data_IF_845600561513
#
_entry.id   IF_845600561513
#
_cell.length_a   1.000
_cell.length_b   1.000
_cell.length_c   1.000
_cell.angle_alpha   90.00
_cell.angle_beta   90.00
_cell.angle_gamma   90.00
#
_symmetry.space_group_name_H-M   'P 1'
#
loop_
_entity.id
_entity.type
_entity.pdbx_description
1 polymer ?
#
# COMPACT_ATOMS: atom_id res chain seq x y z
N UNK A 1 -6.27 14.41 2.68
CA UNK A 1 -5.89 14.22 4.34
C UNK A 1 -4.65 13.28 4.19
N UNK A 2 -4.11 13.22 5.48
CA UNK A 2 -2.73 12.32 5.51
C UNK A 2 -4.04 11.02 6.27
N UNK A 3 -3.20 10.03 5.71
CA UNK A 3 -3.96 9.10 5.80
C UNK A 3 -3.89 8.34 7.56
N UNK A 4 -2.95 8.70 8.20
CA UNK A 4 -2.41 8.07 9.48
C UNK A 4 -3.41 9.01 10.41
N UNK A 5 -3.58 10.08 10.31
CA UNK A 5 -4.71 10.95 11.01
C UNK A 5 -6.41 10.27 10.87
N UNK A 6 -6.46 10.29 9.61
CA UNK A 6 -7.68 9.48 9.39
C UNK A 6 -8.09 8.16 9.91
N UNK A 7 -6.95 7.54 9.98
CA UNK A 7 -7.08 6.28 11.08
C UNK A 7 -7.23 6.15 12.19
N UNK A 8 -6.47 6.90 13.04
CA UNK A 8 -6.67 7.48 14.27
C UNK A 8 -8.07 7.90 14.31
N UNK A 9 -8.53 8.68 13.67
CA UNK A 9 -9.98 9.09 14.06
C UNK A 9 -11.12 8.42 14.39
N UNK A 10 -10.88 7.37 12.89
CA UNK A 10 -11.86 6.11 12.85
C UNK A 10 -11.45 5.13 13.04
N UNK A 11 -10.45 4.61 14.07
CA UNK A 11 -10.02 2.87 14.15
C UNK A 11 -11.18 2.01 14.57
N UNK A 12 -11.78 2.25 15.42
CA UNK A 12 -12.58 1.60 15.73
C UNK A 12 -13.92 1.22 15.06
N UNK A 13 -13.66 1.69 13.85
CA UNK A 13 -14.88 1.39 12.80
C UNK A 13 -14.39 1.03 11.58
N UNK A 14 -13.38 0.57 11.83
CA UNK A 14 -12.57 -0.12 10.60
C UNK A 14 -12.52 -1.94 10.66
N UNK A 15 -13.21 -2.28 9.64
CA UNK A 15 -13.50 -3.79 9.76
C UNK A 15 -13.00 -4.49 8.41
N UNK A 16 -12.44 -3.42 7.34
CA UNK A 16 -11.45 -3.99 6.31
C UNK A 16 -10.08 -3.44 6.36
N UNK A 17 -8.99 -3.73 5.59
CA UNK A 17 -7.85 -2.85 5.28
C UNK A 17 -7.72 -3.59 4.24
N UNK A 18 -7.12 -2.65 3.29
CA UNK A 18 -6.27 -2.78 2.12
C UNK A 18 -5.19 -2.20 1.82
N UNK A 19 -3.92 -2.31 1.73
CA UNK A 19 -2.95 -2.02 2.01
C UNK A 19 -2.15 -1.88 0.69
N UNK A 20 -1.96 -0.77 -0.10
CA UNK A 20 -1.43 -0.13 -1.20
C UNK A 20 -0.24 0.57 -1.33
N UNK A 21 0.36 0.76 -2.27
CA UNK A 21 1.64 1.73 -2.11
C UNK A 21 2.01 2.66 -3.50
N UNK A 22 2.64 3.85 -3.47
CA UNK A 22 2.84 4.12 -4.77
C UNK A 22 4.20 4.61 -4.71
N UNK A 23 4.93 4.83 -5.87
CA UNK A 23 6.44 5.28 -6.44
C UNK A 23 6.13 7.09 -6.85
N UNK A 24 6.59 7.47 -6.21
CA UNK A 24 5.94 9.43 -6.05
C UNK A 24 7.04 9.74 -7.17
N UNK A 25 8.09 9.37 -7.92
CA UNK A 25 8.44 9.48 -9.03
C UNK A 25 7.70 9.31 -10.34
N UNK A 26 7.29 7.73 -10.54
CA UNK A 26 5.70 7.99 -11.16
C UNK A 26 4.85 8.64 -11.12
N UNK A 27 4.50 8.86 -10.42
CA UNK A 27 3.01 9.56 -9.84
C UNK A 27 3.75 11.17 -10.09
N UNK A 28 4.54 11.53 -10.15
CA UNK A 28 4.97 13.15 -10.78
C UNK A 28 5.22 12.82 -12.54
N UNK A 29 5.79 11.75 -12.95
CA UNK A 29 5.50 11.30 -14.29
C UNK A 29 4.29 11.62 -15.05
N UNK A 30 3.49 10.99 -14.19
CA UNK A 30 1.87 10.54 -14.93
C UNK A 30 1.72 11.64 -15.15
N UNK A 31 1.38 12.52 -13.64
CA UNK A 31 1.36 14.21 -13.66
C UNK A 31 1.19 14.98 -14.96
N UNK A 32 2.75 15.29 -15.02
CA UNK A 32 3.48 15.88 -15.94
C UNK A 32 2.96 15.80 -17.48
N UNK A 33 2.35 13.71 -17.88
CA UNK A 33 2.84 14.10 -18.91
C UNK A 33 0.89 13.69 -19.40
N UNK A 34 0.16 14.34 -18.34
CA UNK A 34 -1.14 13.52 -18.23
C UNK A 34 -1.46 12.38 -18.76
N UNK A 35 -0.99 11.70 -18.05
CA UNK A 35 -1.53 10.11 -18.33
C UNK A 35 -3.20 9.45 -18.26
N UNK A 36 -3.25 8.72 -18.86
CA UNK A 36 -4.84 8.19 -18.26
C UNK A 36 -4.24 7.29 -17.13
N UNK A 37 -5.22 7.28 -16.26
CA UNK A 37 -5.00 5.71 -15.16
C UNK A 37 -4.36 4.77 -15.45
N UNK A 38 -4.85 3.99 -16.97
CA UNK A 38 -4.20 2.78 -17.16
C UNK A 38 -2.69 2.74 -17.67
N UNK A 39 -2.47 3.97 -18.46
CA UNK A 39 -1.48 4.20 -18.38
C UNK A 39 -0.15 4.51 -17.31
N UNK A 40 -1.02 5.09 -16.68
CA UNK A 40 -0.23 5.26 -14.85
C UNK A 40 0.32 3.62 -14.49
N UNK A 41 -0.76 3.06 -14.20
CA UNK A 41 -0.52 1.94 -14.01
C UNK A 41 0.31 1.23 -14.76
N UNK A 42 0.43 0.91 -15.85
CA UNK A 42 1.60 0.57 -17.32
C UNK A 42 2.44 0.74 -16.69
N UNK A 43 3.10 2.05 -16.48
CA UNK A 43 4.35 2.81 -15.54
C UNK A 43 4.80 2.26 -14.28
N UNK A 44 3.67 1.71 -13.52
CA UNK A 44 4.22 1.67 -12.68
C UNK A 44 3.99 2.00 -11.31
N UNK A 45 2.89 3.22 -11.48
CA UNK A 45 2.92 4.32 -10.37
C UNK A 45 2.25 3.35 -9.06
N UNK A 46 1.67 1.95 -9.01
CA UNK A 46 1.49 1.54 -7.68
C UNK A 46 2.33 0.60 -7.63
N UNK A 47 2.44 0.06 -6.62
CA UNK A 47 3.17 -1.19 -5.96
C UNK A 47 2.81 -1.62 -4.40
N UNK A 48 3.19 -2.82 -3.51
CA UNK A 48 3.10 -3.31 -2.82
C UNK A 48 3.68 -2.75 -1.44
N UNK A 49 3.20 -3.06 -0.59
CA UNK A 49 3.78 -2.33 1.02
C UNK A 49 5.28 -2.63 1.18
N UNK A 50 5.88 -1.22 1.30
CA UNK A 50 7.75 -1.97 1.16
C UNK A 50 8.45 -1.96 0.11
N UNK A 51 7.46 -1.26 -0.58
CA UNK A 51 8.40 -0.98 -2.43
C UNK A 51 7.78 0.36 -2.68
N UNK A 52 7.22 1.03 -2.07
CA UNK A 52 6.67 2.62 -2.39
C UNK A 52 7.38 3.41 -1.01
N UNK A 53 6.63 4.42 -0.91
CA UNK A 53 6.93 5.46 -0.30
C UNK A 53 6.61 5.32 1.34
N UNK A 54 5.42 4.74 1.45
CA UNK A 54 4.30 4.89 2.82
C UNK A 54 5.33 3.85 4.14
N UNK A 55 5.36 4.32 5.11
CA UNK A 55 5.64 3.86 6.24
C UNK A 55 4.24 3.64 6.60
N UNK A 56 4.64 2.28 6.66
CA UNK A 56 3.18 1.40 7.60
C UNK A 56 3.72 0.51 9.26
N UNK A 57 4.14 1.34 9.14
CA UNK A 57 4.46 0.97 10.57
C UNK A 57 3.53 1.78 11.51
N UNK A 58 3.68 3.05 11.96
CA UNK A 58 2.51 4.03 12.81
C UNK A 58 0.89 2.71 12.40
N UNK A 59 0.38 2.73 10.87
CA UNK A 59 -0.42 2.38 10.85
C UNK A 59 -0.71 1.24 11.40
N UNK A 60 0.39 -0.08 11.64
CA UNK A 60 0.07 -0.86 11.96
C UNK A 60 -0.19 -0.79 13.62
N UNK A 61 0.44 -0.17 14.10
CA UNK A 61 0.71 0.27 15.99
C UNK A 61 -0.71 0.78 16.00
N UNK A 62 -1.45 1.75 15.57
CA UNK A 62 -2.88 2.11 15.34
C UNK A 62 -3.60 1.00 15.62
N UNK A 63 -3.71 -0.19 14.36
CA UNK A 63 -4.86 -1.05 14.31
C UNK A 63 -4.11 -2.20 15.52
N UNK A 64 -3.00 -2.51 15.95
CA UNK A 64 -2.67 -2.75 17.22
C UNK A 64 -3.36 -2.51 18.10
N UNK A 65 -3.61 -1.56 18.52
CA UNK A 65 -3.83 -0.74 19.69
C UNK A 65 -5.47 0.02 20.09
N UNK A 66 -6.23 -0.56 18.16
CA UNK A 66 -8.03 -0.79 18.73
C UNK A 66 -7.94 -2.31 18.42
N UNK A 67 -7.14 -3.37 18.78
CA UNK A 67 -7.42 -4.99 18.63
C UNK A 67 -7.91 -5.16 17.42
N UNK A 68 -7.56 -4.55 16.05
CA UNK A 68 -8.47 -4.60 14.81
C UNK A 68 -7.93 -6.14 15.05
N UNK A 69 -9.03 -7.15 14.60
CA UNK A 69 -9.03 -8.44 13.67
C UNK A 69 -9.92 -8.46 12.65
N UNK A 70 -9.49 -9.28 11.59
CA UNK A 70 -9.50 -9.33 10.38
C UNK A 70 -8.58 -9.25 8.88
N UNK A 71 -8.35 -9.22 7.97
CA UNK A 71 -7.52 -9.50 7.52
C UNK A 71 -6.99 -8.66 6.72
N UNK A 72 -5.69 -8.06 6.18
CA UNK A 72 -4.91 -7.42 5.88
C UNK A 72 -4.62 -7.69 4.11
N UNK A 73 -5.46 -7.09 3.07
CA UNK A 73 -5.49 -7.35 1.99
C UNK A 73 -4.53 -6.39 1.41
N UNK A 74 -3.53 -7.09 0.36
CA UNK A 74 -2.15 -6.59 -0.38
C UNK A 74 -2.68 -6.02 -1.77
N UNK A 75 -3.23 -5.06 -2.07
CA UNK A 75 -3.37 -4.96 -2.97
C UNK A 75 -2.54 -3.64 -3.94
N UNK A 76 -1.94 -4.11 -5.30
CA UNK A 76 -1.01 -3.97 -6.41
C UNK A 76 -1.25 -3.87 -7.51
N UNK A 77 -2.09 -2.75 -8.13
CA UNK A 77 -2.26 -2.86 -9.28
C UNK A 77 -1.19 -2.51 -10.65
N UNK A 78 -0.42 -3.45 -10.80
CA UNK A 78 0.61 -3.29 -11.62
C UNK A 78 0.78 -4.36 -13.29
N UNK A 79 1.51 -4.42 -14.19
CA UNK A 79 1.12 -4.70 -15.15
C UNK A 79 2.34 -6.15 -14.75
N UNK A 80 1.59 -7.66 -15.19
CA UNK A 80 2.51 -8.80 -14.34
C UNK A 80 3.78 -8.90 -15.89
N UNK A 81 3.69 -7.92 -16.83
CA UNK A 81 4.87 -7.92 -17.79
C UNK A 81 6.14 -7.56 -17.00
N UNK A 82 5.88 -6.33 -16.39
CA UNK A 82 7.29 -5.82 -15.35
C UNK A 82 7.26 -6.22 -14.18
N UNK A 83 6.13 -6.72 -13.48
CA UNK A 83 5.89 -7.16 -11.99
C UNK A 83 6.04 -8.53 -11.83
N UNK A 84 6.60 -9.15 -11.89
CA UNK A 84 5.45 -10.70 -11.16
C UNK A 84 4.83 -11.01 -10.38
N UNK A 85 3.89 -10.93 -10.28
CA UNK A 85 3.21 -11.22 -8.84
C UNK A 85 3.03 -11.63 -8.16
N UNK A 86 4.14 -13.15 -8.21
CA UNK A 86 4.53 -13.87 -7.05
C UNK A 86 5.81 -13.10 -6.30
N UNK A 87 6.36 -12.25 -6.67
CA UNK A 87 7.90 -11.89 -6.19
C UNK A 87 7.45 -10.82 -5.05
N UNK A 88 6.53 -9.97 -5.98
CA UNK A 88 5.65 -8.80 -5.56
C UNK A 88 4.78 -8.97 -4.23
N UNK A 89 4.10 -10.09 -4.02
CA UNK A 89 3.26 -10.89 -2.94
C UNK A 89 4.70 -11.39 -1.80
N UNK A 90 5.46 -11.81 -2.28
CA UNK A 90 6.45 -12.22 -1.33
C UNK A 90 7.31 -10.96 -0.60
N UNK A 91 7.75 -9.94 -1.01
CA UNK A 91 7.84 -8.65 -1.19
C UNK A 91 7.27 -8.15 0.11
N UNK A 92 5.91 -8.22 -0.39
CA UNK A 92 4.78 -7.45 0.89
C UNK A 92 4.71 -8.76 1.66
N UNK A 93 4.56 -9.75 1.73
CA UNK A 93 4.82 -10.42 2.91
C UNK A 93 5.46 -10.66 3.87
N UNK A 94 7.14 -10.39 3.65
CA UNK A 94 8.09 -9.87 4.16
C UNK A 94 8.37 -8.63 5.17
N UNK A 95 7.53 -7.90 4.24
CA UNK A 95 7.64 -6.32 5.09
C UNK A 95 6.36 -6.10 5.96
N UNK A 96 5.20 -6.67 5.72
CA UNK A 96 4.45 -6.54 6.65
C UNK A 96 4.69 -7.70 7.71
N UNK A 97 4.95 -9.08 7.46
CA UNK A 97 5.64 -9.85 9.20
C UNK A 97 6.85 -8.93 9.98
N UNK A 98 7.57 -8.25 9.26
CA UNK A 98 8.43 -6.93 9.89
C UNK A 98 8.18 -5.83 10.66
N UNK A 99 6.82 -5.67 10.15
CA UNK A 99 6.84 -4.01 10.56
C UNK A 99 4.87 -3.92 11.47
N UNK A 100 4.66 -5.47 11.18
CA UNK A 100 3.76 -5.46 11.75
C UNK A 100 3.85 -6.95 13.21
N UNK A 101 4.97 -7.73 12.86
CA UNK A 101 5.23 -8.93 13.77
C UNK A 101 4.25 -9.92 13.61
N UNK A 102 3.93 -10.22 12.13
CA UNK A 102 3.08 -11.63 12.27
C UNK A 102 3.71 -11.98 11.63
#
# INVERSE_FOLDING_TARGET
EESLAVLKKYAKRIRHVHLKDIRPDVVAKVKAEKMSFLQGVRKGTFTVPGDGVIDFAPIFEVLAENNYEGYVLVEAEQDPAIANPFEYALKARKYIAEKAGL
#
